data_IF_985857604910
#
_entry.id   IF_985857604910
#
_cell.length_a   1.000
_cell.length_b   1.000
_cell.length_c   1.000
_cell.angle_alpha   90.00
_cell.angle_beta   90.00
_cell.angle_gamma   90.00
#
_symmetry.space_group_name_H-M   'P 1'
#
loop_
_entity.id
_entity.type
_entity.pdbx_description
1 polymer ?
#
# COMPACT_ATOMS: atom_id res chain seq x y z
N UNK A 1 -11.57 5.36 19.71
CA UNK A 1 -10.55 6.06 18.26
C UNK A 1 -11.24 6.84 17.50
N UNK A 2 -10.35 7.99 17.21
CA UNK A 2 -11.17 8.49 16.29
C UNK A 2 -11.31 7.58 15.00
N UNK A 3 -12.48 7.94 13.70
CA UNK A 3 -12.03 7.41 12.09
C UNK A 3 -11.60 8.75 11.66
N UNK A 4 -10.66 8.41 10.37
CA UNK A 4 -10.62 9.60 9.32
C UNK A 4 -11.62 9.90 8.96
N UNK A 5 -11.73 11.74 8.88
CA UNK A 5 -12.51 12.68 8.59
C UNK A 5 -12.59 12.28 6.78
N UNK A 6 -13.63 11.43 5.99
CA UNK A 6 -12.85 11.14 4.57
C UNK A 6 -14.33 11.99 3.57
N UNK A 7 -15.17 12.76 4.34
CA UNK A 7 -16.04 13.27 3.65
C UNK A 7 -15.80 14.60 2.46
N UNK A 8 -15.95 13.86 1.04
CA UNK A 8 -15.73 14.29 0.28
C UNK A 8 -14.20 14.47 -0.48
N UNK A 9 -13.87 13.41 0.43
CA UNK A 9 -11.76 13.03 -0.20
C UNK A 9 -12.27 12.25 -1.61
N UNK A 10 -11.36 11.97 -2.15
CA UNK A 10 -11.09 11.66 -3.56
C UNK A 10 -9.94 10.51 -3.38
N UNK A 11 -10.67 9.37 -3.39
CA UNK A 11 -9.69 7.97 -2.82
C UNK A 11 -9.33 7.49 -3.87
N UNK A 12 -8.00 6.69 -4.30
CA UNK A 12 -8.03 5.41 -5.09
C UNK A 12 -7.25 4.62 -4.00
N UNK A 13 -7.98 2.88 -4.80
CA UNK A 13 -7.85 1.77 -3.58
C UNK A 13 -7.64 1.03 -4.65
N UNK A 14 -6.00 0.21 -5.26
CA UNK A 14 -5.35 -0.86 -5.66
C UNK A 14 -5.58 -1.73 -5.00
N UNK A 15 -5.73 -3.07 -6.17
CA UNK A 15 -5.60 -4.33 -5.54
C UNK A 15 -7.03 -4.52 -4.72
N UNK A 16 -8.09 -3.88 -4.84
CA UNK A 16 -9.36 -3.65 -4.53
C UNK A 16 -10.53 -5.02 -4.66
N UNK A 17 -9.93 -5.91 -5.57
CA UNK A 17 -11.26 -6.62 -5.50
C UNK A 17 -10.88 -7.66 -4.62
N UNK A 18 -10.24 -7.53 -3.91
CA UNK A 18 -10.38 -8.39 -2.51
C UNK A 18 -9.17 -8.18 -1.26
N UNK A 19 -9.54 -8.78 -0.36
CA UNK A 19 -8.82 -8.87 0.80
C UNK A 19 -8.96 -7.22 1.45
N UNK A 20 -7.79 -6.61 1.77
CA UNK A 20 -8.02 -5.49 2.57
C UNK A 20 -8.14 -4.61 1.70
N UNK A 21 -7.91 -4.59 0.00
CA UNK A 21 -8.01 -3.15 -0.92
C UNK A 21 -9.81 -3.35 -0.50
N UNK A 22 -10.61 -4.68 -0.96
CA UNK A 22 -11.58 -5.14 -1.02
C UNK A 22 -12.74 -4.42 0.43
N UNK A 23 -12.21 -4.75 1.64
CA UNK A 23 -12.35 -4.17 3.02
C UNK A 23 -12.76 -2.69 3.12
N UNK A 24 -11.23 -2.14 2.87
CA UNK A 24 -11.04 -0.63 2.41
C UNK A 24 -11.88 0.19 1.69
N UNK A 25 -12.27 -0.26 0.58
CA UNK A 25 -12.95 0.57 -0.16
C UNK A 25 -14.16 0.23 -0.13
N UNK A 26 -14.75 -0.43 0.65
CA UNK A 26 -16.17 -0.61 1.49
C UNK A 26 -16.31 0.34 2.70
N UNK A 27 -14.93 0.78 3.52
CA UNK A 27 -14.47 1.63 4.58
C UNK A 27 -14.74 2.72 4.09
N UNK A 28 -13.82 3.56 3.61
CA UNK A 28 -13.64 4.57 2.72
C UNK A 28 -15.26 5.57 2.25
N UNK A 29 -15.90 4.35 1.60
CA UNK A 29 -16.87 5.15 0.75
C UNK A 29 -18.10 4.93 1.72
N UNK A 30 -17.77 3.99 3.11
CA UNK A 30 -19.10 3.90 3.98
C UNK A 30 -18.65 5.42 5.07
N UNK A 31 -17.14 6.12 5.00
CA UNK A 31 -16.94 7.07 5.77
C UNK A 31 -17.29 8.57 4.97
N UNK A 32 -17.38 8.60 3.64
CA UNK A 32 -17.87 9.48 2.78
C UNK A 32 -16.73 9.67 1.69
N UNK A 33 -15.81 9.14 1.19
CA UNK A 33 -15.00 9.23 0.22
C UNK A 33 -15.71 8.64 -1.05
N UNK A 34 -15.73 9.25 -2.41
CA UNK A 34 -15.66 8.64 -3.42
C UNK A 34 -14.50 8.22 -3.65
N UNK A 35 -14.95 6.57 -4.70
CA UNK A 35 -13.52 5.97 -4.84
C UNK A 35 -13.61 5.64 -6.26
N UNK A 36 -12.04 5.02 -6.28
CA UNK A 36 -12.06 4.36 -7.66
C UNK A 36 -10.95 3.24 -7.29
N UNK A 37 -12.21 2.33 -7.12
CA UNK A 37 -11.28 0.70 -7.04
C UNK A 37 -10.85 0.45 -8.18
N UNK A 38 -9.62 -0.17 -8.16
CA UNK A 38 -8.78 -0.70 -9.45
C UNK A 38 -8.28 -2.24 -8.73
N UNK A 39 -8.56 -2.82 -9.80
CA UNK A 39 -7.74 -4.28 -9.68
C UNK A 39 -7.24 -4.99 -11.22
N UNK A 40 -6.67 -5.53 -11.80
CA UNK A 40 -6.89 -6.65 -12.70
C UNK A 40 -8.15 -7.84 -13.16
N UNK A 41 -9.10 -8.06 -11.58
CA UNK A 41 -10.10 -8.80 -12.04
C UNK A 41 -11.80 -8.52 -11.64
N UNK A 42 -11.64 -7.64 -13.19
CA UNK A 42 -12.63 -7.03 -13.38
C UNK A 42 -14.08 -7.78 -12.84
N UNK A 43 -14.62 -8.79 -12.49
CA UNK A 43 -15.63 -9.47 -11.97
C UNK A 43 -15.33 -9.93 -10.52
N UNK A 44 -14.43 -9.66 -9.67
CA UNK A 44 -14.61 -9.60 -8.49
C UNK A 44 -14.57 -7.98 -7.79
N UNK A 45 -13.61 -6.96 -9.02
CA UNK A 45 -14.47 -5.60 -8.54
C UNK A 45 -15.27 -5.16 -8.86
N UNK A 46 -16.49 -5.55 -9.70
CA UNK A 46 -17.22 -5.08 -9.91
C UNK A 46 -18.89 -5.99 -8.69
N UNK A 47 -18.06 -6.72 -7.90
CA UNK A 47 -18.70 -7.37 -6.81
C UNK A 47 -18.75 -6.57 -5.74
N UNK A 48 -17.17 -5.95 -5.46
CA UNK A 48 -17.09 -4.88 -4.33
C UNK A 48 -17.83 -3.37 -4.75
N UNK A 49 -17.70 -3.03 -5.54
CA UNK A 49 -18.44 -2.10 -6.19
C UNK A 49 -19.45 -1.58 -5.67
N UNK A 50 -20.41 -3.19 -5.89
CA UNK A 50 -22.14 -2.78 -6.06
C UNK A 50 -22.29 -2.89 -4.71
N UNK A 51 -20.85 -3.07 -3.34
CA UNK A 51 -21.64 -3.21 -2.26
C UNK A 51 -21.60 -2.64 -1.02
N UNK A 52 -20.30 -1.11 -2.01
CA UNK A 52 -20.43 0.38 -1.53
C UNK A 52 -22.01 1.47 -1.49
N UNK A 53 -21.88 2.36 -1.01
CA UNK A 53 -23.31 3.62 -0.99
C UNK A 53 -23.19 3.64 -2.50
N UNK A 54 -24.54 3.58 -3.19
CA UNK A 54 -24.50 4.09 -4.65
C UNK A 54 -23.92 5.33 -4.45
N UNK A 55 -23.08 5.29 -6.18
CA UNK A 55 -22.34 6.20 -6.64
C UNK A 55 -21.16 6.63 -5.82
N UNK A 56 -20.61 5.94 -4.96
CA UNK A 56 -19.40 6.41 -4.09
C UNK A 56 -18.27 5.29 -4.40
N UNK A 57 -18.72 4.72 -5.27
CA UNK A 57 -17.32 3.87 -5.76
C UNK A 57 -17.70 3.75 -7.53
N UNK A 58 -16.93 3.55 -8.32
CA UNK A 58 -16.48 3.43 -9.68
C UNK A 58 -15.10 2.05 -9.66
N UNK A 59 -15.46 1.28 -10.35
CA UNK A 59 -14.26 0.15 -10.86
C UNK A 59 -13.85 0.65 -12.01
N UNK A 60 -12.34 0.41 -11.79
CA UNK A 60 -11.23 0.94 -13.39
C UNK A 60 -10.33 -0.55 -13.33
N UNK A 61 -10.35 -1.47 -14.65
CA UNK A 61 -9.41 -2.42 -14.36
C UNK A 61 -7.71 -1.52 -14.80
N UNK A 62 -7.15 -2.12 -13.73
CA UNK A 62 -5.68 -1.39 -13.83
C UNK A 62 -4.70 -2.71 -13.25
N UNK A 63 -3.51 -2.96 -14.68
CA UNK A 63 -2.62 -3.21 -13.81
C UNK A 63 -1.02 -2.31 -13.20
N UNK A 64 -0.99 -2.07 -11.77
CA UNK A 64 -0.58 -1.50 -11.14
C UNK A 64 0.85 -1.20 -11.92
N UNK A 65 1.17 -2.33 -12.40
CA UNK A 65 2.73 -2.51 -13.00
C UNK A 65 2.85 -1.45 -14.52
N UNK A 66 1.65 -1.47 -14.95
CA UNK A 66 2.11 -0.46 -15.77
C UNK A 66 1.96 1.16 -15.88
N UNK A 67 2.71 1.94 -16.38
CA UNK A 67 3.09 3.23 -15.84
C UNK A 67 1.80 3.71 -16.67
N UNK A 68 1.86 3.70 -18.08
CA UNK A 68 0.84 3.87 -19.03
C UNK A 68 -0.42 4.38 -18.40
N UNK A 69 -0.97 2.99 -18.32
CA UNK A 69 -2.50 2.56 -17.62
C UNK A 69 -2.21 3.94 -16.37
N UNK A 70 -1.53 3.77 -15.44
CA UNK A 70 -1.56 4.53 -14.49
C UNK A 70 -1.54 6.21 -15.51
N UNK A 71 -1.04 6.84 -16.18
CA UNK A 71 -1.22 7.92 -16.65
C UNK A 71 -3.09 7.77 -17.81
N UNK A 72 -3.39 7.12 -17.83
CA UNK A 72 -4.57 7.06 -18.51
C UNK A 72 -6.02 7.64 -17.48
N UNK A 73 -5.48 6.34 -16.39
CA UNK A 73 -6.20 6.21 -15.02
C UNK A 73 -6.34 7.96 -14.19
N UNK A 74 -5.38 8.30 -14.50
CA UNK A 74 -4.75 10.02 -13.70
C UNK A 74 -6.01 11.00 -14.66
N UNK A 75 -5.47 10.73 -16.05
CA UNK A 75 -6.32 11.54 -16.50
C UNK A 75 -7.85 11.67 -16.86
N UNK A 76 -8.14 10.66 -16.82
CA UNK A 76 -9.83 9.93 -16.62
C UNK A 76 -10.69 9.98 -15.51
N UNK A 77 -10.06 9.66 -14.73
CA UNK A 77 -10.54 9.79 -13.49
C UNK A 77 -9.60 10.22 -12.24
N UNK A 78 -8.44 10.67 -12.49
CA UNK A 78 -8.04 11.87 -11.15
C UNK A 78 -8.79 13.09 -10.95
N UNK A 79 -8.67 14.07 -10.31
CA UNK A 79 -6.96 13.76 -9.29
C UNK A 79 -7.76 13.15 -8.13
N UNK A 80 -6.35 12.90 -7.29
CA UNK A 80 -6.84 12.22 -5.79
C UNK A 80 -5.93 12.90 -4.89
N UNK A 81 -6.67 12.51 -3.82
CA UNK A 81 -5.95 13.19 -2.35
C UNK A 81 -5.81 12.53 -1.57
N UNK A 82 -6.50 11.08 -1.67
CA UNK A 82 -6.12 9.92 -1.03
C UNK A 82 -5.48 8.66 -1.57
N UNK A 83 -4.24 8.07 -1.42
CA UNK A 83 -4.34 7.07 -2.36
C UNK A 83 -3.66 5.94 -1.40
N UNK A 84 -4.74 4.67 -1.57
CA UNK A 84 -3.85 3.12 -0.97
C UNK A 84 -3.77 2.46 -2.17
N UNK A 85 -2.25 2.44 -2.04
CA UNK A 85 -1.33 1.19 -3.10
C UNK A 85 -1.09 0.19 -2.13
N UNK A 86 -2.04 -0.41 -2.36
CA UNK A 86 -2.38 -1.99 -1.64
C UNK A 86 -2.18 -3.31 -2.34
N UNK A 87 -2.31 -3.11 -3.85
CA UNK A 87 -2.09 -4.15 -4.57
C UNK A 87 -0.79 -5.38 -4.40
N UNK A 88 -0.74 -6.15 -4.34
CA UNK A 88 0.47 -7.21 -4.16
C UNK A 88 0.17 -8.36 -4.53
N UNK A 89 0.83 -9.51 -4.40
CA UNK A 89 1.09 -10.51 -4.70
C UNK A 89 2.39 -11.35 -4.09
N UNK A 90 2.38 -12.56 -3.92
CA UNK A 90 3.34 -13.60 -3.36
C UNK A 90 3.74 -14.42 -4.42
N UNK A 91 4.79 -14.41 -4.13
CA UNK A 91 5.88 -15.21 -5.09
C UNK A 91 5.24 -16.44 -5.46
N UNK A 92 4.65 -17.47 -4.58
CA UNK A 92 3.87 -18.66 -4.65
C UNK A 92 4.85 -19.31 -5.54
N UNK A 93 6.24 -19.89 -5.25
CA UNK A 93 6.65 -20.72 -6.42
C UNK A 93 6.87 -22.00 -6.00
N UNK A 94 6.25 -22.56 -6.84
CA UNK A 94 6.59 -24.59 -6.18
C UNK A 94 8.28 -24.45 -6.30
N UNK A 95 8.87 -25.22 -5.78
CA UNK A 95 10.31 -25.76 -5.56
C UNK A 95 10.15 -27.26 -5.50
N UNK A 96 11.43 -27.63 -6.12
CA UNK A 96 11.37 -29.62 -5.64
C UNK A 96 11.40 -29.50 -3.94
N UNK A 97 11.34 -30.64 -3.82
CA UNK A 97 10.76 -30.50 -1.94
C UNK A 97 12.52 -30.71 -1.77
N UNK A 98 12.65 -29.65 -0.25
CA UNK A 98 14.38 -29.77 0.35
C UNK A 98 14.90 -28.75 -0.18
N UNK A 99 14.65 -28.59 -1.45
CA UNK A 99 15.17 -27.04 -2.17
C UNK A 99 15.01 -25.81 -1.28
N UNK A 100 16.32 -24.94 -1.54
CA UNK A 100 16.15 -23.86 -1.02
C UNK A 100 15.17 -22.57 -1.82
N UNK A 101 14.68 -21.94 -1.43
CA UNK A 101 13.70 -20.60 -1.98
C UNK A 101 13.88 -19.99 -3.34
N UNK A 102 15.12 -20.18 -3.56
CA UNK A 102 15.98 -19.59 -5.21
C UNK A 102 15.94 -20.52 -6.42
N UNK A 103 15.57 -21.97 -6.14
CA UNK A 103 16.26 -23.14 -6.82
C UNK A 103 15.29 -23.40 -7.35
N UNK A 104 14.70 -22.96 -9.13
CA UNK A 104 13.85 -23.28 -10.23
C UNK A 104 13.00 -21.88 -9.81
N UNK A 105 13.37 -20.45 -9.32
CA UNK A 105 12.21 -19.66 -9.31
C UNK A 105 12.46 -18.95 -11.26
N UNK A 106 11.55 -19.28 -11.54
CA UNK A 106 10.97 -18.93 -12.87
C UNK A 106 11.28 -16.83 -12.99
N UNK A 107 11.88 -16.67 -13.90
CA UNK A 107 12.05 -15.07 -14.13
C UNK A 107 11.05 -14.63 -14.91
N UNK A 108 10.04 -15.00 -15.28
CA UNK A 108 8.16 -13.91 -15.48
C UNK A 108 8.09 -14.10 -14.16
N UNK A 109 8.16 -14.84 -13.31
CA UNK A 109 7.19 -14.99 -11.98
C UNK A 109 7.65 -14.33 -11.12
N UNK A 110 9.23 -13.79 -10.75
CA UNK A 110 9.90 -12.63 -10.46
C UNK A 110 9.52 -11.40 -10.95
N UNK A 111 9.49 -10.93 -11.79
CA UNK A 111 9.05 -9.87 -12.81
C UNK A 111 7.48 -9.31 -12.23
N UNK A 112 6.55 -10.60 -12.14
CA UNK A 112 4.87 -10.16 -12.21
C UNK A 112 5.12 -9.49 -10.43
N UNK A 113 5.81 -10.64 -9.28
CA UNK A 113 6.19 -10.21 -8.13
C UNK A 113 6.50 -8.38 -7.86
N UNK A 114 7.63 -8.45 -8.51
CA UNK A 114 8.80 -7.00 -8.71
C UNK A 114 7.61 -5.85 -9.04
N UNK A 115 7.14 -5.93 -10.26
CA UNK A 115 5.68 -5.03 -11.28
C UNK A 115 4.86 -4.74 -10.31
N UNK A 116 3.76 -6.08 -9.56
CA UNK A 116 2.53 -5.79 -8.72
C UNK A 116 3.33 -4.88 -7.35
N UNK A 117 4.63 -5.64 -6.40
CA UNK A 117 4.58 -5.42 -5.51
C UNK A 117 5.60 -3.59 -5.25
N UNK A 118 6.22 -3.47 -5.97
CA UNK A 118 7.39 -2.38 -6.47
C UNK A 118 6.68 -1.27 -7.24
N UNK A 119 7.05 -1.73 -8.20
CA UNK A 119 6.45 -0.55 -9.52
C UNK A 119 5.11 0.06 -9.60
N UNK A 120 4.54 -1.06 -8.65
CA UNK A 120 2.88 -0.58 -8.62
C UNK A 120 2.75 0.71 -7.47
N UNK A 121 3.71 0.70 -6.76
CA UNK A 121 3.07 1.09 -5.38
C UNK A 121 4.42 2.74 -5.75
N UNK A 122 5.27 2.11 -6.87
CA UNK A 122 6.56 3.96 -7.02
C UNK A 122 5.29 4.52 -7.86
N UNK A 123 4.96 3.93 -9.43
CA UNK A 123 3.95 4.16 -9.95
C UNK A 123 2.66 4.95 -9.69
N UNK A 124 2.38 4.43 -8.55
CA UNK A 124 0.52 4.84 -7.90
C UNK A 124 1.74 5.99 -7.11
N UNK A 125 2.48 5.99 -6.60
CA UNK A 125 3.11 7.44 -5.79
C UNK A 125 3.19 8.75 -6.60
N UNK A 126 3.78 8.06 -7.88
CA UNK A 126 4.85 9.36 -8.94
C UNK A 126 3.41 10.05 -9.94
N UNK A 127 1.65 9.38 -9.56
CA UNK A 127 1.29 9.93 -10.72
C UNK A 127 -0.09 10.44 -9.39
N UNK A 128 0.10 10.21 -8.11
CA UNK A 128 -0.65 10.97 -7.20
C UNK A 128 -0.30 12.02 -6.72
N UNK A 129 0.91 12.26 -6.78
CA UNK A 129 1.72 13.17 -5.99
C UNK A 129 1.53 14.15 -6.25
N UNK A 130 1.86 14.50 -7.75
CA UNK A 130 1.72 16.22 -8.64
C UNK A 130 0.36 16.74 -8.01
N UNK A 131 -0.68 16.47 -8.27
CA UNK A 131 -1.66 16.75 -7.51
C UNK A 131 -2.26 17.23 -6.02
N UNK A 132 -1.39 16.18 -5.24
CA UNK A 132 -1.24 16.28 -3.81
C UNK A 132 -0.03 17.85 -3.42
N UNK A 133 0.94 17.66 -4.19
CA UNK A 133 1.94 18.92 -3.94
C UNK A 133 1.05 20.42 -4.38
N UNK A 134 0.61 20.03 -5.24
CA UNK A 134 0.11 21.62 -6.10
C UNK A 134 -0.98 22.10 -5.45
N UNK A 135 -1.86 21.28 -4.65
CA UNK A 135 -3.25 21.22 -3.62
C UNK A 135 -2.41 21.63 -2.10
N UNK A 136 -1.44 21.45 -1.96
CA UNK A 136 -1.02 21.47 -0.25
C UNK A 136 -1.24 20.34 0.96
N UNK A 137 -1.74 19.45 -0.06
CA UNK A 137 -2.84 17.96 0.48
C UNK A 137 -3.06 17.22 0.41
N UNK A 138 -2.69 16.01 0.72
CA UNK A 138 -2.88 14.80 0.35
C UNK A 138 -2.32 13.52 1.44
N UNK A 139 -2.61 11.96 1.53
CA UNK A 139 -2.31 10.85 2.17
C UNK A 139 -2.09 9.91 1.09
N UNK A 140 -1.13 8.96 1.30
CA UNK A 140 -0.52 7.92 0.43
C UNK A 140 -0.26 7.09 1.53
N UNK A 141 -1.34 5.83 1.91
CA UNK A 141 -1.22 4.54 2.61
C UNK A 141 -0.42 3.62 1.80
N UNK A 142 0.72 3.01 2.20
CA UNK A 142 0.99 1.72 1.34
C UNK A 142 1.40 0.84 1.98
N UNK A 143 0.53 -0.65 1.64
CA UNK A 143 0.54 -1.66 2.18
C UNK A 143 1.65 -3.14 2.10
N UNK A 144 2.66 -2.61 2.91
CA UNK A 144 3.76 -3.24 3.12
C UNK A 144 3.73 -4.51 3.82
N UNK A 145 4.24 -4.89 4.56
CA UNK A 145 4.22 -6.25 5.29
C UNK A 145 5.35 -6.22 6.65
N UNK A 146 5.13 -6.59 7.52
CA UNK A 146 6.08 -7.03 8.88
C UNK A 146 7.27 -8.08 7.88
N UNK A 147 7.19 -8.44 6.67
CA UNK A 147 8.47 -8.99 5.99
C UNK A 147 8.92 -8.11 5.78
N UNK A 148 8.85 -6.89 5.44
CA UNK A 148 9.53 -5.47 5.16
C UNK A 148 10.26 -5.16 6.30
N UNK A 149 10.14 -5.63 7.68
CA UNK A 149 10.70 -5.50 8.79
C UNK A 149 11.64 -6.45 9.41
N UNK A 150 11.42 -7.83 9.15
CA UNK A 150 11.48 -8.51 9.39
C UNK A 150 12.33 -9.76 8.55
N UNK A 151 13.49 -10.79 8.08
CA UNK A 151 13.81 -11.85 7.55
C UNK A 151 12.91 -12.45 6.84
N UNK A 152 12.26 -13.01 5.83
CA UNK A 152 11.28 -14.08 5.45
C UNK A 152 12.06 -15.14 4.59
N UNK A 153 12.02 -16.41 5.34
CA UNK A 153 13.03 -17.39 4.73
C UNK A 153 12.09 -18.17 3.83
N UNK A 154 10.85 -18.31 3.95
CA UNK A 154 9.90 -19.06 2.88
C UNK A 154 9.82 -18.61 1.68
N UNK A 155 10.25 -17.24 1.47
CA UNK A 155 9.08 -16.35 0.35
C UNK A 155 10.16 -14.94 0.74
N UNK A 156 12.00 -15.21 -0.05
CA UNK A 156 12.93 -13.88 -0.18
C UNK A 156 12.46 -13.03 -1.25
N UNK A 157 11.96 -13.16 -2.23
CA UNK A 157 11.45 -12.55 -3.18
C UNK A 157 10.33 -11.40 -2.87
N UNK A 158 9.15 -12.24 -1.88
CA UNK A 158 8.59 -11.37 -1.55
C UNK A 158 8.89 -10.89 -0.64
N UNK A 159 9.65 -10.91 0.55
CA UNK A 159 10.42 -10.11 1.18
C UNK A 159 11.20 -8.75 0.83
N UNK A 160 12.12 -8.96 0.19
CA UNK A 160 12.56 -8.75 -0.89
C UNK A 160 11.80 -6.74 -1.45
N UNK A 161 10.84 -7.22 -1.67
CA UNK A 161 9.77 -6.71 -2.38
C UNK A 161 9.44 -5.76 -1.17
N UNK A 162 8.96 -6.69 -0.11
CA UNK A 162 8.28 -5.55 0.85
C UNK A 162 9.43 -4.42 1.89
N UNK A 163 10.53 -5.17 2.03
CA UNK A 163 11.67 -4.54 2.44
C UNK A 163 11.95 -2.61 1.56
N UNK A 164 11.81 -3.56 0.06
CA UNK A 164 11.76 -2.13 -0.84
C UNK A 164 11.07 -0.73 -0.59
N UNK A 165 9.63 -1.22 -0.24
CA UNK A 165 8.07 -0.52 -0.17
C UNK A 165 8.31 0.08 1.10
N UNK A 166 8.93 -0.57 2.42
CA UNK A 166 9.35 -0.22 3.56
C UNK A 166 10.29 0.99 3.09
N UNK A 167 11.47 0.80 2.75
CA UNK A 167 12.42 1.61 2.09
C UNK A 167 12.15 3.11 1.73
N UNK A 168 11.35 2.80 0.66
CA UNK A 168 10.65 3.79 -0.32
C UNK A 168 9.80 4.91 0.45
N UNK A 169 8.78 3.87 1.14
CA UNK A 169 8.13 5.15 2.02
C UNK A 169 8.47 6.10 3.19
N UNK A 170 9.87 5.57 3.26
CA UNK A 170 10.60 6.53 4.08
C UNK A 170 11.33 7.28 3.77
N UNK A 171 11.75 6.98 2.48
CA UNK A 171 12.57 7.88 1.83
C UNK A 171 11.76 9.14 1.21
N UNK A 172 10.72 8.30 1.11
CA UNK A 172 9.53 9.49 0.83
C UNK A 172 9.27 10.44 1.47
N UNK A 173 9.14 9.72 2.93
CA UNK A 173 8.47 11.12 4.36
C UNK A 173 9.49 11.83 4.04
N UNK A 174 10.44 11.16 4.27
CA UNK A 174 12.30 12.60 4.49
C UNK A 174 12.06 13.12 3.35
N UNK A 175 11.90 12.83 2.13
CA UNK A 175 11.83 13.98 0.92
C UNK A 175 10.33 15.00 1.39
N UNK A 176 9.49 14.98 1.28
CA UNK A 176 8.34 15.41 1.78
C UNK A 176 8.89 16.32 2.85
N UNK A 177 9.22 16.16 4.41
CA UNK A 177 9.75 16.55 5.13
C UNK A 177 10.81 17.70 5.04
N UNK A 178 11.82 17.18 4.21
CA UNK A 178 12.98 18.06 3.39
C UNK A 178 12.34 18.88 1.84
N UNK A 179 11.64 18.47 1.40
CA UNK A 179 11.80 19.58 0.51
C UNK A 179 10.59 20.18 0.11
N UNK A 180 9.07 19.25 1.05
CA UNK A 180 8.11 19.91 0.80
C UNK A 180 7.28 20.48 1.47
N UNK A 181 8.39 21.54 2.59
CA UNK A 181 7.89 22.34 3.70
C UNK A 181 6.67 23.07 3.03
N UNK A 182 6.18 23.15 3.90
CA UNK A 182 4.18 23.81 4.16
C UNK A 182 3.47 22.95 3.43
N UNK A 183 4.09 21.56 3.10
CA UNK A 183 2.66 20.53 2.35
C UNK A 183 2.25 20.12 3.49
N UNK A 184 0.74 19.70 3.57
CA UNK A 184 -0.04 18.62 4.31
C UNK A 184 -0.12 17.23 4.00
N UNK A 185 1.06 17.04 2.92
CA UNK A 185 1.17 15.27 2.73
C UNK A 185 2.07 14.34 3.06
N UNK A 186 0.86 13.71 3.18
CA UNK A 186 2.13 12.33 4.13
C UNK A 186 1.74 11.14 3.43
N UNK A 187 2.77 10.22 3.79
CA UNK A 187 3.00 9.05 3.18
C UNK A 187 3.08 8.18 4.45
N UNK A 188 2.62 6.87 4.69
CA UNK A 188 2.70 6.44 6.02
C UNK A 188 2.61 4.50 4.93
N UNK A 189 3.25 3.22 5.93
CA UNK A 189 3.15 2.15 5.05
C UNK A 189 1.98 1.25 6.74
N UNK A 190 1.21 0.21 6.56
CA UNK A 190 0.91 -0.45 7.07
C UNK A 190 1.66 -1.64 7.08
N UNK A 191 2.03 -2.55 7.60
CA UNK A 191 2.68 -3.49 7.91
C UNK A 191 1.94 -4.99 8.26
N UNK A 192 1.27 -5.55 8.21
CA UNK A 192 0.65 -6.31 8.48
C UNK A 192 1.23 -7.84 8.69
N UNK A 193 1.48 -8.88 10.14
CA UNK A 193 1.55 -9.96 9.95
C UNK A 193 1.20 -11.07 8.69
N UNK A 194 1.08 -12.36 9.60
CA UNK A 194 -0.14 -13.27 8.67
C UNK A 194 -1.54 -12.60 8.50
N UNK A 195 -2.09 -12.87 7.94
CA UNK A 195 -3.40 -12.02 7.11
C UNK A 195 -4.19 -13.03 6.32
N UNK A 196 -5.82 -13.70 6.96
CA UNK A 196 -6.74 -13.75 5.94
C UNK A 196 -7.12 -13.34 4.51
N UNK A 197 -5.83 -13.50 3.62
CA UNK A 197 -6.30 -13.05 2.22
C UNK A 197 -5.95 -13.93 0.93
N UNK A 198 -5.61 -13.30 0.14
CA UNK A 198 -5.49 -14.19 -1.36
C UNK A 198 -4.31 -14.74 -1.64
N UNK A 199 -3.23 -13.78 -1.03
CA UNK A 199 -1.89 -14.15 -0.28
C UNK A 199 -1.23 -15.28 0.08
N UNK A 200 -2.05 -16.02 0.93
CA UNK A 200 -1.53 -17.23 2.00
C UNK A 200 -2.97 -17.94 1.26
N UNK A 201 -2.01 -19.26 1.20
CA UNK A 201 -2.82 -20.49 0.55
C UNK A 201 -3.45 -21.08 1.83
N UNK A 202 -4.42 -22.00 1.58
CA UNK A 202 -4.85 -22.55 2.75
C UNK A 202 -3.96 -23.66 3.18
N UNK A 203 -3.01 -24.51 2.72
CA UNK A 203 -1.88 -25.06 3.58
C UNK A 203 -1.18 -24.11 4.08
N UNK A 204 -0.68 -22.53 3.69
CA UNK A 204 0.24 -21.62 4.76
C UNK A 204 -0.48 -21.63 6.09
N UNK A 205 -1.69 -20.90 5.88
CA UNK A 205 -2.82 -20.54 7.09
C UNK A 205 -2.87 -22.01 7.84
N UNK A 206 -2.51 -23.44 7.56
CA UNK A 206 -2.66 -24.23 8.22
C UNK A 206 -1.71 -24.68 8.56
N UNK A 207 -0.37 -24.49 8.23
CA UNK A 207 1.17 -24.65 8.52
C UNK A 207 1.07 -23.26 9.98
N UNK A 208 0.93 -22.09 9.61
CA UNK A 208 0.87 -21.03 10.31
C UNK A 208 0.06 -21.38 12.28
N UNK A 209 -0.99 -21.53 11.86
CA UNK A 209 -2.14 -22.07 12.53
C UNK A 209 -1.10 -23.18 14.01
N UNK A 210 -0.97 -23.96 12.90
CA UNK A 210 0.05 -25.16 13.78
C UNK A 210 1.17 -25.22 14.34
N UNK A 211 1.62 -23.84 14.08
CA UNK A 211 2.88 -23.32 14.99
C UNK A 211 2.04 -22.43 16.05
N UNK A 212 0.62 -22.34 16.19
CA UNK A 212 -0.09 -22.06 17.28
C UNK A 212 0.00 -19.81 16.93
N UNK A 213 0.63 -19.68 16.22
CA UNK A 213 0.64 -18.46 15.35
C UNK A 213 -1.22 -17.56 14.83
N UNK A 214 -1.53 -16.92 15.08
CA UNK A 214 -2.95 -16.41 14.39
C UNK A 214 -2.67 -15.76 13.64
N UNK A 215 -3.88 -15.85 12.76
CA UNK A 215 -4.24 -15.49 11.27
C UNK A 215 -5.08 -13.96 11.75
N UNK A 216 -4.56 -12.91 11.24
CA UNK A 216 -5.44 -11.49 11.43
C UNK A 216 -6.91 -11.96 10.33
N UNK A 217 -7.65 -11.16 10.93
CA UNK A 217 -9.02 -10.77 9.82
C UNK A 217 -8.61 -9.56 8.84
N UNK A 218 -8.94 -9.13 7.98
CA UNK A 218 -8.99 -8.24 6.76
C UNK A 218 -9.53 -6.98 7.25
N UNK A 219 -10.86 -7.19 8.68
CA UNK A 219 -11.37 -6.21 9.41
C UNK A 219 -10.51 -5.19 10.14
N UNK A 220 -9.86 -6.27 10.77
CA UNK A 220 -8.87 -5.84 11.86
C UNK A 220 -7.59 -5.06 11.14
N UNK A 221 -6.97 -5.28 10.20
CA UNK A 221 -6.14 -4.84 8.82
C UNK A 221 -6.94 -3.43 8.85
N UNK A 222 -8.06 -3.34 8.16
CA UNK A 222 -8.39 -2.32 8.11
C UNK A 222 -9.12 -1.33 9.18
N UNK A 223 -9.26 -2.15 10.17
CA UNK A 223 -9.34 -0.62 11.46
C UNK A 223 -7.63 -0.19 11.57
N UNK A 224 -6.72 -0.74 11.61
CA UNK A 224 -5.54 0.06 11.14
C UNK A 224 -4.96 0.80 10.23
N UNK A 225 -5.58 0.67 8.76
CA UNK A 225 -5.32 1.11 8.21
C UNK A 225 -6.45 2.84 7.95
N UNK A 226 -7.55 2.65 8.97
CA UNK A 226 -8.21 4.11 8.70
C UNK A 226 -7.59 4.49 10.21
N UNK A 227 -7.08 3.87 11.06
CA UNK A 227 -6.38 4.74 12.16
C UNK A 227 -5.41 5.23 11.66
N UNK A 228 -4.59 4.66 10.55
CA UNK A 228 -3.14 5.75 9.89
C UNK A 228 -3.68 6.60 9.42
N UNK A 229 -4.83 6.71 8.58
CA UNK A 229 -5.22 7.78 7.77
C UNK A 229 -5.60 8.74 8.61
N UNK A 230 -6.41 8.73 10.27
CA UNK A 230 -6.33 9.72 10.93
C UNK A 230 -5.32 10.37 11.95
N UNK A 231 -4.35 9.16 12.09
CA UNK A 231 -3.00 9.94 12.68
C UNK A 231 -2.15 10.75 11.49
N UNK A 232 -2.23 10.34 10.57
CA UNK A 232 -1.76 10.96 9.74
C UNK A 232 0.19 11.15 9.62
N UNK A 233 0.64 10.17 10.30
CA UNK A 233 2.22 10.36 10.84
C UNK A 233 2.95 9.96 9.60
N UNK A 234 3.79 11.22 8.85
CA UNK A 234 4.41 10.84 7.66
C UNK A 234 5.85 10.28 8.53
N UNK A 235 5.90 8.93 7.38
CA UNK A 235 7.07 8.08 7.12
C UNK A 235 6.61 6.37 8.56
N UNK A 236 5.34 7.05 9.13
CA UNK A 236 5.23 5.69 10.10
C UNK A 236 5.08 4.26 9.26
N UNK A 237 5.68 3.34 10.08
CA UNK A 237 5.32 2.24 9.48
C UNK A 237 4.27 1.40 10.81
N UNK A 238 3.12 1.25 10.50
CA UNK A 238 2.14 0.62 11.30
C UNK A 238 2.31 -0.75 11.16
N UNK A 239 2.42 -1.36 12.03
CA UNK A 239 2.44 -2.96 12.65
C UNK A 239 1.28 -3.47 13.04
N UNK A 240 0.71 -4.73 12.40
CA UNK A 240 -0.62 -5.12 13.05
C UNK A 240 0.11 -6.49 13.01
N UNK A 241 -0.09 -6.91 14.10
CA UNK A 241 0.23 -8.66 15.04
C UNK A 241 -0.65 -8.90 15.68
N UNK A 242 -1.10 -10.11 15.44
CA UNK A 242 -2.13 -11.15 16.37
C UNK A 242 -1.77 -10.74 17.80
N UNK A 243 -2.95 -10.57 19.02
CA UNK A 243 -2.75 -10.25 20.68
C UNK A 243 -1.77 -8.98 20.72
N UNK A 244 -1.66 -8.14 20.02
CA UNK A 244 -0.79 -7.13 20.01
C UNK A 244 -1.79 -5.81 20.02
N UNK A 245 -1.77 -4.75 20.64
CA UNK A 245 -1.87 -3.29 20.11
C UNK A 245 -1.25 -3.00 18.88
N UNK A 246 -2.09 -2.24 18.07
CA UNK A 246 -1.27 -1.53 16.95
C UNK A 246 0.12 -0.59 17.51
N UNK A 247 1.43 -0.69 16.65
CA UNK A 247 2.68 0.60 17.05
C UNK A 247 2.89 0.74 15.80
N UNK A 248 3.57 2.13 15.78
CA UNK A 248 4.92 2.19 14.87
C UNK A 248 5.69 1.46 15.50
N UNK A 249 6.78 0.88 13.81
CA UNK A 249 7.93 0.43 14.36
C UNK A 249 8.95 1.69 14.54
N UNK A 250 9.69 1.32 15.94
CA UNK A 250 10.27 1.92 16.00
C UNK A 250 12.10 2.02 15.30
N UNK A 251 12.39 2.64 14.37
CA UNK A 251 14.18 2.46 14.18
C UNK A 251 14.93 3.04 14.96
N UNK A 252 16.25 2.70 15.09
CA UNK A 252 17.37 2.99 15.43
C UNK A 252 17.82 3.58 14.35
N UNK A 253 18.02 5.13 14.35
CA UNK A 253 18.45 6.01 14.18
C UNK A 253 20.19 5.69 13.84
N UNK A 254 20.72 5.05 12.99
CA UNK A 254 21.95 4.51 12.63
C UNK A 254 23.03 6.37 12.68
N UNK A 255 22.59 7.08 11.63
CA UNK A 255 22.44 8.20 11.27
C UNK A 255 21.84 9.06 10.45
N UNK A 256 21.38 10.13 10.61
CA UNK A 256 20.53 11.20 10.14
C UNK A 256 21.36 12.13 8.99
N UNK A 257 21.59 11.57 8.06
CA UNK A 257 22.19 12.70 6.99
C UNK A 257 21.12 13.75 6.72
N UNK A 258 21.76 15.17 6.79
CA UNK A 258 21.11 16.32 7.19
C UNK A 258 20.52 16.41 5.34
N UNK A 259 19.18 16.23 5.16
CA UNK A 259 18.83 17.33 3.94
C UNK A 259 18.44 18.57 3.85
N UNK A 260 19.26 18.79 3.01
CA UNK A 260 19.27 20.30 2.42
C UNK A 260 18.16 20.74 1.99
N UNK A 261 17.30 22.30 2.21
CA UNK A 261 16.32 22.04 1.06
C UNK A 261 16.66 22.57 -0.42
N UNK A 262 16.11 21.94 -1.44
CA UNK A 262 16.68 22.47 -2.70
C UNK A 262 16.16 24.50 -2.78
N UNK A 263 17.46 25.13 -3.00
CA UNK A 263 16.92 26.35 -3.28
C UNK A 263 15.77 26.63 -4.13
N UNK A 264 15.07 27.15 -3.17
CA UNK A 264 14.34 27.77 -4.47
C UNK A 264 14.37 28.43 -5.29
N UNK A 265 14.00 27.91 -6.81
CA UNK A 265 14.55 28.17 -8.35
C UNK A 265 14.16 30.10 -8.22
N UNK A 266 15.11 30.39 -8.61
CA UNK A 266 14.98 31.83 -8.94
C UNK A 266 13.58 31.62 -9.67
N UNK A 267 12.98 33.02 -9.24
CA UNK A 267 11.75 33.70 -10.19
C UNK A 267 12.36 33.62 -11.94
N UNK A 268 12.48 33.12 -12.96
CA UNK A 268 12.80 33.41 -13.70
C UNK A 268 12.51 34.81 -14.41
N UNK A 269 13.72 35.27 -14.56
CA UNK A 269 13.35 36.85 -15.71
C UNK A 269 12.77 36.45 -16.72
N UNK A 270 11.36 36.85 -16.97
CA UNK A 270 10.68 36.95 -18.30
C UNK A 270 11.53 37.48 -19.14
#
# INVERSE_FOLDING_TARGET
>A
MSKPDLKGRRAIVTGAASGFGAGLTKAVTALGATCVATDVDETRLAEVVNSCPEGSAVGVRLDVGDARAWSALIDEHGPFDLAVLNAGVATNHIRPEGALPLIGLDGERYRTVMAANVDGVVFGAQHVLPHMVETGFGDILVTASVAGLVPIAPDPIYGLTKHAVVGFVRSMAAALDGYGVGLDVHISAICPGFADTAILSEEAKANIQSLGLEILTVDRVVETMLRAMADRRNGAQWVVWPGRDDECYEWNPLVTLPIRPLAARPAGDD
#
